data_IF_371026154247
#
_entry.id   IF_371026154247
#
_cell.length_a   1.000
_cell.length_b   1.000
_cell.length_c   1.000
_cell.angle_alpha   90.00
_cell.angle_beta   90.00
_cell.angle_gamma   90.00
#
_symmetry.space_group_name_H-M   'P 1'
#
loop_
_entity.id
_entity.type
_entity.pdbx_description
1 polymer ?
#
# COMPACT_ATOMS: atom_id res chain seq x y z
N UNK A 1 9.15 -8.47 -29.27
CA UNK A 1 7.71 -8.17 -29.64
C UNK A 1 7.16 -6.87 -28.82
N UNK A 2 6.18 -6.08 -29.72
CA UNK A 2 6.53 -4.75 -29.44
C UNK A 2 5.60 -4.88 -28.14
N UNK A 3 6.11 -4.04 -27.47
CA UNK A 3 5.69 -3.19 -25.90
C UNK A 3 3.80 -2.87 -25.78
N UNK A 4 3.39 -3.35 -25.35
CA UNK A 4 1.94 -2.45 -25.26
C UNK A 4 1.79 -1.98 -24.51
N UNK A 5 1.94 0.11 -24.35
CA UNK A 5 1.93 1.08 -23.86
C UNK A 5 0.50 0.94 -22.52
N UNK A 6 0.50 0.05 -21.47
CA UNK A 6 -0.41 -0.09 -20.47
C UNK A 6 -0.04 1.11 -19.81
N UNK A 7 0.74 1.86 -20.08
CA UNK A 7 1.42 3.12 -19.23
C UNK A 7 0.38 4.33 -19.13
N UNK A 8 -0.68 4.22 -19.90
CA UNK A 8 -1.33 5.49 -19.66
C UNK A 8 -2.80 5.88 -19.68
N UNK A 9 -3.50 4.63 -19.39
CA UNK A 9 -4.91 4.50 -18.86
C UNK A 9 -5.58 4.32 -17.64
N UNK A 10 -5.63 5.19 -16.91
CA UNK A 10 -6.47 4.99 -15.67
C UNK A 10 -7.15 3.61 -15.99
N UNK A 11 -7.24 2.91 -14.61
CA UNK A 11 -8.31 1.58 -14.66
C UNK A 11 -10.10 2.04 -14.19
N UNK A 12 -10.55 2.37 -15.33
CA UNK A 12 -11.53 3.35 -15.33
C UNK A 12 -12.88 2.44 -14.58
N UNK A 13 -12.81 1.17 -15.07
CA UNK A 13 -14.08 0.21 -14.71
C UNK A 13 -13.57 -0.44 -13.41
N UNK A 14 -12.78 -0.45 -12.75
CA UNK A 14 -12.17 -0.67 -11.16
C UNK A 14 -12.14 0.62 -10.17
N UNK A 15 -12.26 1.97 -10.78
CA UNK A 15 -12.24 3.07 -10.19
C UNK A 15 -13.70 2.97 -9.89
N UNK A 16 -14.72 2.81 -11.34
CA UNK A 16 -16.48 3.18 -11.16
C UNK A 16 -16.60 1.88 -9.93
N UNK A 17 -16.21 1.06 -9.62
CA UNK A 17 -16.91 0.19 -8.52
C UNK A 17 -16.72 1.02 -6.76
N UNK A 18 -15.96 1.81 -7.05
CA UNK A 18 -15.57 2.80 -5.70
C UNK A 18 -16.60 4.02 -5.99
N UNK A 19 -17.61 4.28 -7.13
CA UNK A 19 -18.10 5.54 -7.40
C UNK A 19 -17.02 7.11 -8.20
N UNK A 20 -16.09 6.37 -8.31
CA UNK A 20 -15.50 7.07 -9.12
C UNK A 20 -15.40 6.69 -10.85
N UNK A 21 -16.69 7.07 -11.49
CA UNK A 21 -17.04 7.18 -12.60
C UNK A 21 -15.75 7.55 -13.73
N UNK A 22 -15.98 7.51 -14.96
CA UNK A 22 -15.03 7.94 -15.93
C UNK A 22 -15.34 9.59 -15.75
N UNK A 23 -16.00 10.17 -15.69
CA UNK A 23 -15.60 11.88 -15.36
C UNK A 23 -15.03 12.30 -14.24
N UNK A 24 -15.11 11.79 -13.18
CA UNK A 24 -14.60 11.74 -11.63
C UNK A 24 -12.98 11.42 -11.81
N UNK A 25 -12.72 10.04 -12.24
CA UNK A 25 -11.62 9.50 -12.83
C UNK A 25 -10.76 10.44 -14.02
N UNK A 26 -11.34 10.94 -14.45
CA UNK A 26 -10.74 12.09 -15.91
C UNK A 26 -10.47 13.38 -15.04
N UNK A 27 -11.14 13.68 -13.72
CA UNK A 27 -10.82 15.03 -13.23
C UNK A 27 -9.82 15.11 -11.99
N UNK A 28 -9.50 13.57 -11.92
CA UNK A 28 -7.95 13.15 -10.84
C UNK A 28 -7.24 14.12 -10.78
N UNK A 29 -6.79 14.24 -9.55
CA UNK A 29 -5.58 15.91 -9.34
C UNK A 29 -4.48 14.75 -10.17
N UNK A 30 -3.41 15.64 -10.87
CA UNK A 30 -2.28 15.15 -11.63
C UNK A 30 -1.49 13.61 -10.96
N UNK A 31 -1.04 14.45 -9.52
CA UNK A 31 -0.62 13.46 -8.58
C UNK A 31 -1.16 12.46 -7.98
N UNK A 32 -2.80 11.90 -8.46
CA UNK A 32 -3.05 10.70 -8.04
C UNK A 32 -2.98 10.21 -9.34
N UNK A 33 -3.40 10.57 -10.68
CA UNK A 33 -3.13 10.26 -11.66
C UNK A 33 -1.66 9.30 -12.29
N UNK A 34 -0.67 10.07 -11.35
CA UNK A 34 0.87 9.60 -11.55
C UNK A 34 1.41 8.59 -10.93
N UNK A 35 0.60 8.89 -9.84
CA UNK A 35 0.88 7.70 -8.46
C UNK A 35 0.16 6.17 -8.82
N UNK A 36 -1.13 6.42 -9.78
CA UNK A 36 -1.72 5.60 -9.65
C UNK A 36 -0.88 4.87 -11.36
N UNK A 37 -0.45 5.75 -12.38
CA UNK A 37 0.33 5.14 -13.46
C UNK A 37 1.51 4.72 -12.68
N UNK A 38 2.30 5.08 -11.70
CA UNK A 38 3.82 4.52 -11.60
C UNK A 38 3.47 3.29 -10.31
N UNK A 39 1.90 3.12 -10.06
CA UNK A 39 1.81 1.82 -9.32
C UNK A 39 2.23 2.41 -7.75
N UNK A 40 2.58 3.66 -7.72
CA UNK A 40 2.77 3.84 -6.10
C UNK A 40 1.10 4.13 -5.15
N UNK A 41 1.36 4.25 -3.87
CA UNK A 41 -0.13 4.35 -3.17
C UNK A 41 -0.44 5.83 -3.27
N UNK A 42 -1.60 6.32 -3.59
CA UNK A 42 -2.14 7.75 -3.82
C UNK A 42 -2.37 7.96 -2.13
N UNK A 43 -2.64 9.33 -2.47
CA UNK A 43 -3.39 10.18 -1.17
C UNK A 43 -4.05 10.01 -0.54
N UNK A 44 -4.79 10.34 0.20
CA UNK A 44 -5.92 9.76 0.68
C UNK A 44 -7.25 10.10 0.06
N UNK A 45 -7.62 9.35 -0.57
CA UNK A 45 -9.16 10.16 -1.00
C UNK A 45 -10.50 9.49 -0.64
N UNK A 46 -11.45 10.77 -0.42
CA UNK A 46 -12.80 10.24 -0.25
C UNK A 46 -13.61 9.81 -1.02
N UNK A 47 -13.91 8.90 -1.39
CA UNK A 47 -15.15 8.40 -2.47
C UNK A 47 -16.14 7.84 -1.90
N UNK A 48 -17.57 7.86 -2.69
CA UNK A 48 -18.67 7.98 -2.27
C UNK A 48 -19.34 6.83 -2.88
N UNK A 49 -19.74 5.51 -2.75
CA UNK A 49 -20.56 4.80 -2.95
C UNK A 49 -21.72 3.90 -2.44
N UNK A 50 -22.38 3.89 -3.51
CA UNK A 50 -24.11 3.10 -3.15
C UNK A 50 -24.09 2.41 -2.43
N UNK A 51 -24.34 2.28 -1.58
CA UNK A 51 -25.17 1.42 -0.41
C UNK A 51 -25.86 0.02 -1.58
N UNK A 52 -26.04 -0.99 -1.08
CA UNK A 52 -27.50 -2.20 -1.82
C UNK A 52 -28.77 -1.65 -1.52
N UNK A 53 -28.57 -0.82 -0.30
CA UNK A 53 -29.67 -0.29 0.31
C UNK A 53 -30.68 0.82 -0.33
N UNK A 54 -29.50 1.90 -1.33
CA UNK A 54 -29.56 2.95 -1.92
C UNK A 54 -28.82 4.12 -1.15
N UNK A 55 -28.62 4.21 -0.15
CA UNK A 55 -27.66 5.13 0.99
C UNK A 55 -26.02 5.03 -0.05
N UNK A 56 -25.90 6.75 0.52
CA UNK A 56 -24.72 6.86 -0.28
C UNK A 56 -23.73 6.91 1.09
N UNK A 57 -22.85 5.91 1.00
CA UNK A 57 -21.76 5.66 2.27
C UNK A 57 -20.20 6.71 1.61
N UNK A 58 -19.78 7.12 2.06
CA UNK A 58 -18.79 8.25 1.85
C UNK A 58 -17.28 7.46 2.99
N UNK A 59 -16.51 6.97 2.18
CA UNK A 59 -15.31 6.27 2.70
C UNK A 59 -14.12 7.25 2.25
N UNK A 60 -13.31 7.30 3.26
CA UNK A 60 -12.15 7.36 3.17
C UNK A 60 -10.66 6.10 2.61
N UNK A 61 -9.91 6.45 1.62
CA UNK A 61 -9.04 5.27 1.43
C UNK A 61 -7.54 5.62 0.61
N UNK A 62 -6.80 5.00 0.82
CA UNK A 62 -5.79 5.26 -0.62
C UNK A 62 -6.07 3.75 -1.43
N UNK A 63 -5.14 4.41 -2.79
CA UNK A 63 -5.79 3.31 -4.02
C UNK A 63 -3.89 2.98 -4.33
N UNK A 64 -3.65 1.62 -4.85
CA UNK A 64 -2.34 1.39 -5.80
C UNK A 64 -2.90 0.86 -7.04
N UNK A 65 -2.38 0.54 -7.62
CA UNK A 65 -2.52 -0.13 -9.44
C UNK A 65 -1.74 -1.21 -8.93
N UNK A 66 -2.27 -2.12 -9.12
CA UNK A 66 -0.89 -3.48 -9.08
C UNK A 66 -1.35 -4.05 -10.57
N UNK A 67 -0.56 -5.14 -10.87
CA UNK A 67 -0.65 -6.12 -11.93
C UNK A 67 -0.76 -7.54 -10.95
N UNK A 68 -2.11 -8.41 -11.76
CA UNK A 68 -2.51 -9.29 -10.79
C UNK A 68 -1.75 -10.61 -11.34
N UNK A 69 -1.77 -11.91 -11.04
CA UNK A 69 -0.57 -12.59 -11.48
C UNK A 69 -0.73 -13.70 -12.86
N UNK A 70 -1.81 -12.70 -13.89
CA UNK A 70 -1.85 -12.48 -14.77
C UNK A 70 -0.96 -11.69 -15.49
N UNK A 71 -0.53 -10.10 -15.08
CA UNK A 71 -0.06 -9.20 -15.54
C UNK A 71 -1.33 -8.32 -15.97
N UNK A 72 -2.40 -9.03 -15.27
CA UNK A 72 -3.48 -8.01 -15.79
C UNK A 72 -3.58 -6.65 -14.65
N UNK A 73 -4.33 -4.94 -15.29
CA UNK A 73 -4.23 -4.09 -13.97
C UNK A 73 -5.18 -4.57 -13.16
N UNK A 74 -4.71 -4.66 -11.58
CA UNK A 74 -5.73 -4.53 -10.34
C UNK A 74 -5.71 -3.05 -10.01
N UNK A 75 -7.04 -2.96 -8.99
CA UNK A 75 -6.91 -2.09 -7.91
C UNK A 75 -6.90 -2.50 -6.47
N UNK A 76 -6.08 -2.01 -5.77
CA UNK A 76 -6.09 -2.13 -3.83
C UNK A 76 -6.45 -1.10 -4.10
N UNK A 77 -7.32 -1.62 -2.96
CA UNK A 77 -7.46 -0.29 -1.88
C UNK A 77 -7.35 -0.43 -0.81
N UNK A 78 -6.75 0.62 0.32
CA UNK A 78 -6.44 0.64 1.76
C UNK A 78 -7.55 1.53 2.69
N UNK A 79 -8.56 1.08 2.77
CA UNK A 79 -9.61 1.90 3.55
C UNK A 79 -8.98 2.49 4.79
N UNK A 80 -9.18 3.67 5.63
CA UNK A 80 -8.95 4.57 6.55
C UNK A 80 -9.33 3.38 7.90
N UNK A 81 -8.89 2.86 8.44
CA UNK A 81 -9.13 2.39 10.12
C UNK A 81 -8.85 2.99 11.26
N UNK A 82 -9.45 2.46 12.70
CA UNK A 82 -8.71 3.23 13.96
C UNK A 82 -7.81 2.44 14.19
N UNK A 83 -7.90 1.21 14.04
CA UNK A 83 -6.38 0.30 14.23
C UNK A 83 -6.00 -0.84 13.29
N UNK A 84 -5.04 -1.45 13.78
CA UNK A 84 -4.70 -2.15 12.60
C UNK A 84 -5.72 -3.58 13.21
N UNK A 85 -6.64 -4.01 12.21
CA UNK A 85 -7.62 -5.10 12.63
C UNK A 85 -7.26 -6.65 12.50
N UNK A 86 -6.92 -7.44 13.60
CA UNK A 86 -6.27 -8.65 13.20
C UNK A 86 -7.17 -9.39 12.90
N UNK A 87 -8.70 -9.39 12.94
CA UNK A 87 -9.59 -10.76 12.83
C UNK A 87 -10.04 -10.58 11.64
N UNK A 88 -10.29 -9.38 11.02
CA UNK A 88 -10.92 -8.84 9.81
C UNK A 88 -10.34 -9.41 8.56
N UNK A 89 -8.53 -9.07 8.99
CA UNK A 89 -7.74 -9.95 7.70
C UNK A 89 -7.30 -11.41 7.72
N UNK A 90 -8.46 -11.97 8.30
CA UNK A 90 -8.38 -13.58 8.30
C UNK A 90 -7.15 -14.26 7.46
N UNK A 91 -6.64 -13.85 6.24
CA UNK A 91 -6.41 -13.85 5.18
C UNK A 91 -4.59 -13.68 5.40
N UNK A 92 -4.44 -12.64 6.45
CA UNK A 92 -3.26 -12.52 6.52
C UNK A 92 -3.08 -13.43 7.89
N UNK A 93 -4.13 -13.92 8.91
CA UNK A 93 -3.91 -14.40 9.88
C UNK A 93 -2.26 -13.53 10.90
N UNK A 94 -2.22 -12.71 11.28
CA UNK A 94 -1.62 -12.02 12.06
C UNK A 94 -1.43 -12.52 13.33
N UNK A 95 0.13 -12.76 14.08
CA UNK A 95 0.08 -13.36 15.49
C UNK A 95 0.60 -11.60 16.02
N UNK A 96 0.39 -11.89 17.34
CA UNK A 96 0.64 -10.54 18.49
C UNK A 96 1.98 -9.87 17.89
N UNK A 97 2.70 -10.87 18.19
CA UNK A 97 4.11 -10.11 18.12
C UNK A 97 4.87 -9.37 16.14
N UNK A 98 3.49 -9.91 14.99
CA UNK A 98 3.94 -9.58 13.97
C UNK A 98 3.37 -8.19 13.90
N UNK A 99 1.87 -7.81 14.61
CA UNK A 99 1.39 -7.01 14.37
C UNK A 99 1.70 -6.04 15.55
N UNK A 100 2.67 -5.91 16.25
CA UNK A 100 3.44 -4.87 17.25
C UNK A 100 4.64 -4.30 16.46
N UNK A 101 4.58 -5.68 15.34
CA UNK A 101 6.42 -5.00 14.38
C UNK A 101 5.95 -4.25 13.38
N UNK A 102 4.92 -4.77 12.86
CA UNK A 102 4.04 -3.75 11.92
C UNK A 102 3.64 -2.24 12.23
N UNK A 103 2.97 -2.50 13.47
CA UNK A 103 2.60 -0.96 14.42
C UNK A 103 4.22 -0.05 14.88
N UNK A 104 5.02 -0.45 14.73
CA UNK A 104 6.26 -0.02 14.93
C UNK A 104 7.25 0.04 13.15
N UNK A 105 6.34 -0.12 12.33
CA UNK A 105 6.74 0.92 10.47
C UNK A 105 7.59 -0.43 10.10
N UNK A 106 8.04 -1.55 11.03
CA UNK A 106 8.73 -2.57 10.31
C UNK A 106 7.53 -3.42 8.78
N UNK A 107 8.66 -3.93 7.99
CA UNK A 107 8.19 -4.99 7.21
C UNK A 107 8.83 -6.27 7.70
N UNK A 108 7.34 -6.90 7.56
CA UNK A 108 8.10 -8.78 8.20
C UNK A 108 7.29 -9.53 6.48
N UNK A 109 7.77 -10.38 6.57
CA UNK A 109 7.56 -11.30 5.27
C UNK A 109 6.76 -12.56 6.20
N UNK A 110 5.72 -12.99 5.63
CA UNK A 110 4.45 -13.94 5.85
C UNK A 110 4.48 -14.67 4.85
N UNK A 111 4.03 -16.23 5.33
CA UNK A 111 3.48 -16.93 4.76
C UNK A 111 2.20 -16.58 4.90
N UNK A 112 1.30 -16.50 3.67
CA UNK A 112 -0.84 -16.41 3.30
C UNK A 112 -0.93 -16.92 2.38
N UNK A 113 -2.11 -17.68 2.87
CA UNK A 113 -2.70 -18.01 1.94
C UNK A 113 -4.12 -17.25 0.74
N UNK A 114 -3.54 -17.75 -0.03
CA UNK A 114 -4.38 -16.55 -0.43
C UNK A 114 -5.19 -17.58 -1.90
N UNK A 115 -6.55 -17.79 -1.64
CA UNK A 115 -7.04 -18.57 -2.31
C UNK A 115 -7.21 -20.47 -3.22
N UNK A 116 -5.78 -20.44 -1.67
CA UNK A 116 -5.65 -22.22 -1.39
C UNK A 116 -4.56 -22.32 -1.70
N UNK A 117 -3.47 -21.22 -2.39
CA UNK A 117 -2.23 -21.21 -2.44
C UNK A 117 -1.39 -20.95 -1.11
N UNK A 118 -0.31 -21.43 -0.42
CA UNK A 118 0.61 -20.45 0.23
C UNK A 118 1.64 -19.82 -0.52
N UNK A 119 1.74 -18.83 0.07
CA UNK A 119 2.37 -18.02 -1.08
C UNK A 119 3.38 -17.16 0.47
N UNK A 120 4.08 -16.86 0.12
CA UNK A 120 5.27 -15.67 0.61
C UNK A 120 4.83 -14.34 0.29
N UNK A 121 4.88 -13.22 1.29
CA UNK A 121 4.61 -12.04 1.12
C UNK A 121 5.46 -10.86 1.78
N UNK A 122 5.72 -9.86 1.98
CA UNK A 122 5.62 -8.96 2.27
C UNK A 122 4.67 -8.38 3.14
N UNK A 123 4.49 -7.87 4.36
CA UNK A 123 3.35 -6.82 5.33
C UNK A 123 4.10 -5.79 5.27
N UNK A 124 3.78 -4.34 5.27
CA UNK A 124 4.07 -3.19 5.65
C UNK A 124 2.73 -2.20 6.10
N UNK A 125 2.42 -2.00 7.55
CA UNK A 125 1.20 -0.63 8.25
C UNK A 125 1.52 0.22 7.11
N UNK A 126 0.39 0.75 7.01
CA UNK A 126 0.20 2.15 6.34
C UNK A 126 -0.10 2.95 7.50
N UNK A 127 0.03 3.89 7.90
CA UNK A 127 0.66 4.76 9.14
C UNK A 127 -0.69 5.48 9.27
N UNK A 128 -1.42 5.76 8.04
CA UNK A 128 -2.43 7.23 7.67
C UNK A 128 -4.01 6.19 7.64
N UNK A 129 -4.07 4.89 6.68
CA UNK A 129 -5.06 3.92 6.95
C UNK A 129 -4.82 2.45 8.27
N UNK A 130 -3.80 2.70 8.71
CA UNK A 130 -3.88 1.29 9.57
C UNK A 130 -4.47 -0.10 8.87
N UNK A 131 -4.50 0.13 6.86
CA UNK A 131 -4.30 -1.57 6.67
C UNK A 131 -3.00 -1.44 6.32
N UNK A 132 -2.86 -2.40 6.34
CA UNK A 132 -1.33 -3.43 5.58
C UNK A 132 -1.49 -3.52 4.36
N UNK A 133 -0.01 -3.40 3.76
CA UNK A 133 -0.07 -3.36 2.24
C UNK A 133 0.56 -4.77 2.19
N UNK A 134 0.46 -5.61 0.82
CA UNK A 134 1.14 -6.85 1.12
C UNK A 134 1.27 -6.78 -0.22
N UNK A 135 2.40 -7.58 -0.99
CA UNK A 135 2.92 -8.14 -1.70
C UNK A 135 3.49 -9.21 -1.63
N UNK A 136 3.33 -10.25 -2.96
CA UNK A 136 4.21 -11.31 -3.14
C UNK A 136 6.13 -11.18 -3.15
N UNK A 137 7.09 -11.49 -2.38
CA UNK A 137 7.99 -11.91 -2.45
C UNK A 137 8.43 -12.12 -3.38
N UNK A 138 7.85 -12.44 -4.13
CA UNK A 138 8.90 -12.59 -5.77
C UNK A 138 8.39 -11.84 -6.91
N UNK A 139 7.52 -10.68 -6.63
CA UNK A 139 7.23 -9.75 -7.04
C UNK A 139 8.31 -8.48 -6.82
N UNK A 140 8.63 -8.55 -5.55
CA UNK A 140 9.70 -7.81 -4.95
C UNK A 140 11.16 -7.99 -5.53
N UNK A 141 11.57 -7.52 -6.51
CA UNK A 141 12.89 -7.99 -6.80
C UNK A 141 14.18 -7.61 -6.00
N UNK A 142 14.15 -7.25 -4.87
CA UNK A 142 15.01 -7.05 -4.22
C UNK A 142 16.22 -7.79 -4.03
N UNK A 143 16.27 -9.19 -3.76
CA UNK A 143 17.41 -9.77 -3.93
C UNK A 143 18.11 -9.60 -5.34
N UNK A 144 17.18 -9.88 -6.48
CA UNK A 144 17.86 -9.63 -8.08
C UNK A 144 18.79 -8.01 -7.91
N UNK A 145 18.24 -6.81 -7.15
CA UNK A 145 18.70 -5.50 -7.35
C UNK A 145 20.17 -5.83 -6.82
N UNK A 146 20.01 -6.57 -5.80
CA UNK A 146 21.39 -6.53 -4.70
C UNK A 146 22.42 -7.55 -5.27
N UNK A 147 22.03 -8.63 -5.80
CA UNK A 147 23.07 -8.89 -6.76
C UNK A 147 23.54 -8.51 -7.86
N UNK A 148 23.24 -7.71 -8.74
CA UNK A 148 23.32 -6.23 -9.31
C UNK A 148 24.51 -5.11 -9.02
N UNK A 149 24.41 -4.67 -7.18
CA UNK A 149 24.70 -3.77 -7.07
C UNK A 149 26.45 -4.72 -6.31
N UNK A 150 26.50 -5.75 -6.17
CA UNK A 150 27.45 -6.85 -5.74
C UNK A 150 28.17 -6.65 -7.10
N UNK A 151 27.89 -7.33 -8.36
CA UNK A 151 28.80 -7.16 -9.54
C UNK A 151 29.25 -6.01 -9.63
N UNK A 152 28.47 -4.59 -9.76
CA UNK A 152 29.00 -3.68 -10.37
C UNK A 152 29.89 -2.63 -9.07
N UNK A 153 29.36 -2.73 -7.90
CA UNK A 153 30.51 -1.87 -7.02
C UNK A 153 31.41 -2.74 -5.87
N UNK A 154 31.71 -3.47 -6.08
CA UNK A 154 32.75 -5.07 -5.68
C UNK A 154 32.65 -4.56 -4.02
N UNK A 155 31.45 -4.80 -3.79
CA UNK A 155 30.18 -5.50 -2.41
C UNK A 155 30.38 -6.22 -2.39
N UNK A 156 30.86 -7.47 -0.89
CA UNK A 156 29.97 -8.55 -0.66
C UNK A 156 28.85 -8.62 0.62
N UNK A 157 27.94 -9.03 0.28
CA UNK A 157 26.94 -8.94 1.25
C UNK A 157 27.39 -9.88 2.24
N UNK A 158 27.33 -9.35 3.19
CA UNK A 158 27.59 -10.84 4.57
C UNK A 158 25.89 -11.89 4.90
N UNK A 159 26.38 -12.97 5.38
CA UNK A 159 25.34 -13.99 5.47
C UNK A 159 24.39 -13.42 6.24
N UNK A 160 24.45 -12.30 7.25
CA UNK A 160 23.55 -11.96 8.18
C UNK A 160 22.82 -10.39 7.22
N UNK A 161 23.07 -9.93 6.38
CA UNK A 161 22.96 -8.73 5.53
C UNK A 161 21.80 -9.56 4.60
N UNK A 162 22.01 -10.50 4.09
CA UNK A 162 21.38 -11.29 3.01
C UNK A 162 19.58 -12.11 3.76
N UNK A 163 20.33 -12.35 4.89
CA UNK A 163 18.84 -12.97 6.03
C UNK A 163 18.23 -11.64 5.88
N UNK A 164 18.66 -10.64 6.03
CA UNK A 164 17.99 -9.17 7.07
C UNK A 164 16.91 -8.89 5.85
N UNK A 165 17.62 -8.88 4.57
CA UNK A 165 17.27 -8.63 3.22
C UNK A 165 15.75 -9.39 2.96
N UNK A 166 15.96 -10.72 3.28
CA UNK A 166 15.06 -11.74 3.28
C UNK A 166 13.63 -11.58 4.06
N UNK A 167 13.75 -11.64 5.54
CA UNK A 167 13.45 -10.90 6.26
C UNK A 167 12.50 -9.44 6.25
N UNK A 168 12.76 -8.93 5.00
CA UNK A 168 12.40 -7.76 4.61
C UNK A 168 12.82 -6.55 4.91
N UNK A 169 13.85 -6.34 6.19
CA UNK A 169 14.86 -5.52 7.29
C UNK A 169 15.56 -4.81 6.00
N UNK A 170 15.34 -3.22 6.69
CA UNK A 170 16.51 -2.80 6.16
C UNK A 170 17.96 -2.80 6.01
N UNK A 171 18.87 -2.42 4.96
CA UNK A 171 20.62 -2.95 5.48
C UNK A 171 20.80 -1.82 5.09
N UNK A 172 22.27 -1.52 5.81
CA UNK A 172 23.29 -0.40 5.53
C UNK A 172 24.65 -1.16 4.62
N UNK A 173 24.40 -0.69 2.87
CA UNK A 173 25.76 -0.40 2.30
C UNK A 173 26.86 0.53 2.37
N UNK A 174 27.75 -0.53 2.10
CA UNK A 174 29.05 0.54 1.38
C UNK A 174 29.49 0.64 -0.17
N UNK A 175 28.84 1.91 -0.69
CA UNK A 175 29.64 1.10 -2.31
C UNK A 175 30.16 2.32 -2.77
N UNK A 176 31.16 2.19 -2.68
CA UNK A 176 32.31 3.25 -3.63
C UNK A 176 32.73 4.12 -2.58
N UNK A 177 32.56 3.67 -1.36
CA UNK A 177 32.79 4.69 -0.27
C UNK A 177 31.53 5.52 0.27
N UNK A 178 30.39 5.68 -0.08
CA UNK A 178 28.84 6.34 0.37
C UNK A 178 28.17 5.08 0.66
N UNK A 179 27.80 5.76 1.89
CA UNK A 179 26.86 4.65 2.69
C UNK A 179 25.41 4.53 1.91
N UNK A 180 24.87 3.18 1.65
CA UNK A 180 23.37 3.66 0.80
C UNK A 180 22.75 2.33 1.90
N UNK A 181 21.22 3.07 2.36
CA UNK A 181 20.44 2.05 3.09
C UNK A 181 19.60 1.55 1.80
N UNK A 182 19.63 0.26 2.12
CA UNK A 182 18.23 -0.58 0.75
C UNK A 182 17.36 -1.23 1.75
N UNK A 183 15.88 -1.42 1.55
CA UNK A 183 14.95 -1.92 2.48
C UNK A 183 13.79 -2.01 1.52
N UNK A 184 12.84 -3.21 1.63
CA UNK A 184 11.56 -3.67 1.28
C UNK A 184 10.48 -1.92 1.72
N UNK A 185 9.86 -1.71 0.87
CA UNK A 185 9.05 -0.41 0.96
C UNK A 185 7.79 -0.61 -0.01
N UNK A 186 6.95 -1.64 -0.02
CA UNK A 186 5.71 -1.91 -0.34
C UNK A 186 4.66 -0.63 -0.96
N UNK A 187 5.14 0.73 -0.55
CA UNK A 187 4.39 1.97 -0.89
C UNK A 187 5.09 2.33 -2.33
N UNK A 188 6.63 2.33 -2.88
CA UNK A 188 6.75 2.05 -3.72
C UNK A 188 6.66 1.05 -4.65
N UNK A 189 6.29 1.07 -6.47
CA UNK A 189 6.21 0.40 -7.28
C UNK A 189 6.97 -1.24 -7.20
N UNK A 190 8.46 -0.82 -7.12
CA UNK A 190 9.04 -1.75 -6.90
C UNK A 190 8.78 -2.73 -5.48
N UNK A 191 8.41 -2.28 -4.92
CA UNK A 191 8.26 -2.75 -3.25
C UNK A 191 9.73 -2.76 -2.40
N UNK A 192 10.45 -2.32 -2.61
CA UNK A 192 11.67 -1.28 -2.05
C UNK A 192 12.17 -0.18 -2.76
N UNK A 193 12.90 0.32 -1.60
CA UNK A 193 13.74 1.89 -1.48
C UNK A 193 15.32 1.49 -1.69
N UNK A 194 15.56 2.30 -2.19
CA UNK A 194 17.24 2.58 -2.00
C UNK A 194 17.43 4.30 -1.45
N UNK A 195 18.47 4.33 -0.10
CA UNK A 195 18.63 5.65 -0.10
C UNK A 195 20.10 5.79 0.25
N UNK A 196 20.27 7.49 -0.50
CA UNK A 196 21.87 7.00 -0.15
C UNK A 196 21.76 8.27 1.92
N UNK A 197 22.97 7.35 2.26
CA UNK A 197 22.25 7.46 3.87
C UNK A 197 23.05 6.50 4.29
N UNK A 198 22.77 6.77 5.90
CA UNK A 198 22.96 5.82 6.83
C UNK A 198 21.27 4.76 7.12
N UNK A 199 21.98 3.84 7.94
CA UNK A 199 20.21 3.86 8.79
C UNK A 199 19.33 4.64 9.27
N UNK A 200 20.11 5.59 10.26
CA UNK A 200 19.36 6.70 10.86
C UNK A 200 18.71 7.88 9.87
N UNK A 201 19.36 7.84 8.50
CA UNK A 201 18.71 8.47 7.65
C UNK A 201 17.49 7.52 6.85
N UNK A 202 17.78 6.48 6.72
CA UNK A 202 16.57 5.52 6.36
C UNK A 202 15.67 6.14 7.52
N UNK A 203 15.37 5.46 8.96
CA UNK A 203 14.58 5.99 10.32
C UNK A 203 14.03 7.54 10.14
N UNK A 204 15.24 8.37 9.67
CA UNK A 204 14.26 9.61 9.66
C UNK A 204 13.36 9.55 8.39
N UNK A 205 13.81 9.16 7.44
CA UNK A 205 12.86 9.39 6.34
C UNK A 205 11.49 8.62 6.39
N UNK A 206 11.45 7.22 6.96
CA UNK A 206 10.55 6.40 7.70
C UNK A 206 9.19 7.86 8.30
N UNK A 207 10.49 8.50 9.65
CA UNK A 207 9.45 9.20 10.84
C UNK A 207 9.19 10.92 9.73
N UNK A 208 9.53 11.25 8.44
CA UNK A 208 9.42 12.63 8.07
C UNK A 208 8.11 12.30 7.51
N UNK A 209 7.63 11.13 6.72
CA UNK A 209 6.76 10.53 6.24
C UNK A 209 6.00 10.72 6.77
N UNK A 210 5.79 10.36 8.26
CA UNK A 210 4.74 10.33 9.15
C UNK A 210 4.70 11.27 10.00
N UNK A 211 5.21 12.24 9.88
CA UNK A 211 5.11 13.55 10.80
C UNK A 211 5.15 14.83 9.95
N UNK A 212 5.01 14.64 8.30
CA UNK A 212 4.55 15.31 7.36
C UNK A 212 3.11 15.42 7.44
N UNK A 213 2.27 14.44 8.13
CA UNK A 213 1.18 13.48 7.07
C UNK A 213 0.37 13.90 8.52
N UNK A 214 0.33 14.27 9.52
CA UNK A 214 0.07 14.29 10.72
C UNK A 214 -0.57 15.98 11.08
N UNK A 215 -1.72 16.56 10.48
CA UNK A 215 -2.56 17.15 11.57
C UNK A 215 -4.06 16.85 11.25
N UNK A 216 -4.36 15.37 11.62
CA UNK A 216 -5.48 14.54 11.45
C UNK A 216 -6.10 14.30 10.19
N UNK A 217 -5.39 14.11 8.92
CA UNK A 217 -5.55 13.67 7.56
C UNK A 217 -6.46 14.49 6.65
N UNK A 218 -5.66 15.53 6.11
CA UNK A 218 -6.10 15.72 4.89
C UNK A 218 -6.24 14.81 3.94
N UNK A 219 -6.97 15.22 2.78
CA UNK A 219 -7.23 14.24 2.10
C UNK A 219 -8.26 14.87 0.58
N UNK A 220 -8.27 14.03 -0.67
CA UNK A 220 -9.10 14.63 -1.61
C UNK A 220 -10.23 14.29 -1.44
N UNK A 221 -11.04 15.37 -1.66
CA UNK A 221 -12.44 15.47 -1.67
C UNK A 221 -13.19 15.41 -2.75
N UNK A 222 -14.19 15.02 -3.50
CA UNK A 222 -14.87 15.26 -4.46
C UNK A 222 -15.75 16.13 -4.29
N UNK A 223 -15.80 17.34 -4.72
CA UNK A 223 -17.00 19.21 -4.51
C UNK A 223 -18.05 18.57 -5.53
N UNK A 224 -19.29 19.29 -4.77
CA UNK A 224 -20.54 19.47 -5.55
C UNK A 224 -20.38 19.69 -7.10
N UNK A 225 -19.03 20.45 -7.34
CA UNK A 225 -18.99 20.94 -8.94
C UNK A 225 -17.98 20.32 -9.44
N UNK A 226 -17.79 19.37 -9.18
CA UNK A 226 -17.22 18.25 -9.94
C UNK A 226 -15.56 18.44 -9.69
N UNK A 227 -15.11 19.20 -8.84
CA UNK A 227 -14.27 19.22 -8.58
C UNK A 227 -13.29 18.94 -7.20
N UNK A 228 -11.84 18.30 -7.54
CA UNK A 228 -11.18 17.69 -6.36
C UNK A 228 -10.20 18.54 -5.62
N UNK A 229 -10.77 18.66 -4.47
CA UNK A 229 -10.11 19.49 -3.21
C UNK A 229 -9.42 19.20 -2.09
N UNK A 230 -8.45 19.93 -1.52
CA UNK A 230 -7.76 18.76 -0.14
C UNK A 230 -8.62 19.53 0.81
N UNK A 231 -8.69 18.40 1.73
CA UNK A 231 -9.65 18.66 2.94
C UNK A 231 -9.31 17.77 3.67
N UNK A 232 -9.84 18.34 5.33
CA UNK A 232 -9.73 17.03 6.53
C UNK A 232 -10.49 16.26 6.07
N UNK A 233 -10.36 14.97 5.52
CA UNK A 233 -11.74 13.60 5.42
C UNK A 233 -11.37 12.71 6.16
N UNK A 234 -10.58 13.14 7.93
CA UNK A 234 -10.66 11.75 8.54
C UNK A 234 -10.69 12.87 10.39
N UNK A 235 -11.48 12.16 10.74
CA UNK A 235 -12.40 12.75 12.33
C UNK A 235 -12.13 11.24 13.00
N UNK A 236 -12.29 11.76 14.31
CA UNK A 236 -12.49 10.71 15.56
C UNK A 236 -13.44 9.60 15.01
N UNK A 237 -15.08 10.60 14.79
CA UNK A 237 -16.24 9.43 14.54
C UNK A 237 -15.94 9.14 13.29
N UNK A 238 -15.53 9.16 11.93
CA UNK A 238 -15.33 9.21 10.55
C UNK A 238 -14.77 8.01 10.42
N UNK A 239 -13.49 7.56 11.61
CA UNK A 239 -12.63 6.80 11.62
C UNK A 239 -13.60 5.82 12.14
N UNK A 240 -14.78 5.65 12.93
CA UNK A 240 -15.70 4.99 13.94
C UNK A 240 -16.76 4.66 12.80
N UNK A 241 -16.91 5.21 11.79
CA UNK A 241 -17.91 5.09 10.79
C UNK A 241 -17.58 4.15 9.82
N UNK A 242 -16.64 4.19 9.74
CA UNK A 242 -15.57 3.67 8.44
C UNK A 242 -15.63 2.14 9.16
N UNK A 243 -15.39 2.09 9.92
CA UNK A 243 -15.39 0.43 10.95
C UNK A 243 -16.74 -0.06 11.08
N UNK A 244 -18.35 0.77 10.92
CA UNK A 244 -19.74 0.71 11.72
C UNK A 244 -20.29 0.50 10.25
N UNK A 245 -19.75 0.38 9.19
CA UNK A 245 -19.90 0.10 7.99
C UNK A 245 -20.03 -1.44 7.47
N UNK A 246 -20.16 -2.24 8.77
CA UNK A 246 -19.94 -3.73 8.32
C UNK A 246 -20.69 -4.39 10.02
N UNK A 247 -21.92 -3.77 10.39
CA UNK A 247 -22.60 -4.56 10.96
C UNK A 247 -23.75 -4.79 10.92
N UNK A 248 -24.07 -6.11 9.95
CA UNK A 248 -25.46 -6.47 9.73
C UNK A 248 -25.18 -7.44 11.06
N UNK A 249 -25.94 -7.57 11.83
CA UNK A 249 -25.99 -8.72 13.18
C UNK A 249 -26.62 -9.91 12.41
N UNK A 250 -25.49 -10.87 12.22
CA UNK A 250 -25.90 -12.44 12.17
C UNK A 250 -26.81 -12.51 11.07
N UNK A 251 -25.95 -13.14 9.96
CA UNK A 251 -26.28 -14.54 9.36
C UNK A 251 -25.28 -14.91 8.23
N UNK A 252 -24.94 -16.62 8.63
CA UNK A 252 -24.11 -17.33 7.92
C UNK A 252 -24.50 -16.83 6.73
N UNK A 253 -23.66 -16.77 5.49
CA UNK A 253 -23.59 -17.36 4.69
C UNK A 253 -23.42 -17.07 3.07
N UNK A 254 -22.11 -17.70 2.52
CA UNK A 254 -21.53 -17.59 1.08
C UNK A 254 -21.20 -16.38 0.75
N UNK A 255 -19.50 -16.23 0.54
CA UNK A 255 -19.10 -15.19 0.14
C UNK A 255 -19.67 -14.77 -1.52
N UNK A 256 -19.55 -13.22 -1.77
CA UNK A 256 -19.18 -12.66 -3.34
C UNK A 256 -18.45 -13.01 -3.33
N UNK A 257 -17.83 -13.18 -4.53
CA UNK A 257 -16.17 -12.87 -5.66
C UNK A 257 -17.19 -11.06 -6.38
N UNK A 258 -16.13 -10.51 -6.75
CA UNK A 258 -15.89 -9.66 -7.66
C UNK A 258 -15.11 -10.08 -8.82
#
# INVERSE_FOLDING_TARGET
MHNINHSERLPYEKLAVLGIDREKADSLPQEVKEKLASGEVTPLLQVSISARNGDLITLPLKLQLVSDKYGNPALMAYPVRAVLEKERNQVLCLTEQEAERLKKGEVIQKAVEVNGEKTQQYLQLDPETKSVIHRRVTDVQLEQKLKDMEKVNDIELGMQQKQQVREGKPIELNVGGEKVSVGVDLKEPQGFKVIQGDMKEWERQQKLRYDEQHPEFLGLVMTDKNRWEYQQVVDKQSQERALKLHAPKAEQSKGLKL
#
